data_IF_259586614879
#
_entry.id   IF_259586614879
#
_cell.length_a   1.000
_cell.length_b   1.000
_cell.length_c   1.000
_cell.angle_alpha   90.00
_cell.angle_beta   90.00
_cell.angle_gamma   90.00
#
_symmetry.space_group_name_H-M   'P 1'
#
loop_
_entity.id
_entity.type
_entity.pdbx_description
1 polymer ?
#
# COMPACT_ATOMS: atom_id res chain seq x y z
N UNK A 1 2.00 12.81 13.71
CA UNK A 1 1.04 13.26 12.86
C UNK A 1 0.59 12.72 11.95
N UNK A 2 -0.57 12.72 11.23
CA UNK A 2 -1.20 11.72 10.58
C UNK A 2 -0.57 10.97 9.74
N UNK A 3 -0.54 9.78 8.51
CA UNK A 3 0.27 10.03 7.83
C UNK A 3 -0.61 10.61 6.32
N UNK A 4 -0.21 11.51 5.22
CA UNK A 4 -0.44 12.07 4.34
C UNK A 4 -0.16 11.26 3.23
N UNK A 5 -1.90 10.66 2.76
CA UNK A 5 -2.24 10.15 1.81
C UNK A 5 -2.87 10.73 0.84
N UNK A 6 -2.69 10.00 -0.36
CA UNK A 6 -2.67 10.12 -1.73
C UNK A 6 -3.48 9.38 -1.75
N UNK A 7 -5.17 9.51 -2.72
CA UNK A 7 -6.08 8.22 -3.56
C UNK A 7 -5.40 8.23 -4.84
N UNK A 8 -5.10 7.39 -5.91
CA UNK A 8 -4.85 6.89 -6.96
C UNK A 8 -6.28 7.68 -7.58
N UNK A 9 -5.88 8.47 -8.34
CA UNK A 9 -7.28 8.72 -9.35
C UNK A 9 -8.20 7.47 -10.24
N UNK A 10 -8.90 7.00 -10.11
CA UNK A 10 -9.75 5.43 -10.63
C UNK A 10 -9.81 6.41 -12.30
N UNK A 11 -9.25 5.70 -13.04
CA UNK A 11 -9.47 6.04 -14.67
C UNK A 11 -9.10 7.10 -15.31
N UNK A 12 -7.90 7.67 -15.20
CA UNK A 12 -7.05 8.40 -16.29
C UNK A 12 -5.60 7.85 -17.34
N UNK A 13 -5.36 7.10 -17.19
CA UNK A 13 -4.33 6.08 -17.87
C UNK A 13 -3.89 4.56 -17.98
N UNK A 14 -4.37 4.06 -19.16
CA UNK A 14 -4.24 3.02 -19.17
C UNK A 14 -3.14 1.97 -19.16
N UNK A 15 -2.09 2.51 -18.26
CA UNK A 15 -0.57 2.36 -17.98
C UNK A 15 -0.02 1.91 -16.42
N UNK A 16 -1.27 3.12 -15.17
CA UNK A 16 -0.65 2.23 -14.47
C UNK A 16 -2.49 2.35 -13.16
N UNK A 17 -2.72 1.03 -13.14
CA UNK A 17 -3.18 0.95 -12.35
C UNK A 17 -2.67 0.30 -11.19
N UNK A 18 -2.46 2.03 -10.30
CA UNK A 18 -1.56 0.78 -8.63
C UNK A 18 -2.82 0.14 -8.24
N UNK A 19 -4.21 -0.51 -8.53
CA UNK A 19 -5.04 -0.93 -8.13
C UNK A 19 -4.77 -1.40 -6.71
N UNK A 20 -6.19 -1.35 -5.85
CA UNK A 20 -6.12 -1.40 -4.45
C UNK A 20 -5.04 -2.24 -4.11
N UNK A 21 -3.78 -2.06 -3.36
CA UNK A 21 -2.96 -2.44 -2.63
C UNK A 21 -3.42 -2.94 -1.39
N UNK A 22 -2.55 -3.72 -0.47
CA UNK A 22 -2.92 -4.04 0.78
C UNK A 22 -1.82 -3.19 1.94
N UNK A 23 -2.51 -2.46 2.72
CA UNK A 23 -2.33 -1.63 3.86
C UNK A 23 -0.93 -2.38 4.29
N UNK A 24 0.06 -1.64 4.86
CA UNK A 24 1.51 -2.23 5.22
C UNK A 24 1.07 -2.70 7.01
N UNK A 25 0.10 -1.38 7.16
CA UNK A 25 -0.43 -2.09 8.85
C UNK A 25 -0.67 -3.28 8.87
N UNK A 26 -2.28 -3.42 8.35
CA UNK A 26 -3.28 -4.44 8.75
C UNK A 26 -3.22 -4.95 7.78
N UNK A 27 -2.95 -4.94 6.26
CA UNK A 27 -3.40 -5.72 5.02
C UNK A 27 -4.50 -5.55 4.65
N UNK A 28 -5.55 -4.74 5.00
CA UNK A 28 -7.03 -4.27 4.18
C UNK A 28 -6.31 -3.99 2.44
N UNK A 29 -7.48 -4.34 1.79
CA UNK A 29 -7.00 -3.50 0.33
C UNK A 29 -7.12 -2.32 0.43
N UNK A 30 -6.55 -1.42 -0.17
CA UNK A 30 -6.72 0.39 0.14
C UNK A 30 -6.47 0.76 -1.06
N UNK A 31 -7.39 1.66 -1.72
CA UNK A 31 -6.58 2.28 -3.26
C UNK A 31 -5.77 3.76 -2.44
N UNK A 32 -5.61 4.21 -1.05
CA UNK A 32 -4.74 5.01 -0.36
C UNK A 32 -3.30 4.72 -0.25
N UNK A 33 -2.45 5.29 -0.36
CA UNK A 33 -0.76 5.42 -0.32
C UNK A 33 -0.28 6.64 -0.04
N UNK A 34 1.11 6.19 0.56
CA UNK A 34 1.77 6.99 1.26
C UNK A 34 2.82 7.38 -0.13
N UNK A 35 2.86 7.99 -0.63
CA UNK A 35 3.80 8.29 -2.04
C UNK A 35 4.87 8.78 -1.66
N UNK A 36 5.55 9.01 -0.36
CA UNK A 36 6.80 9.11 -0.04
C UNK A 36 7.89 7.90 0.14
N UNK A 37 7.00 6.47 0.15
CA UNK A 37 7.51 5.45 0.18
C UNK A 37 7.13 4.31 -0.61
N UNK A 38 6.28 4.41 -1.48
CA UNK A 38 5.48 4.22 -2.11
C UNK A 38 4.64 3.07 -1.76
N UNK A 39 4.00 2.82 -0.51
CA UNK A 39 3.27 1.65 -0.02
C UNK A 39 1.64 2.42 0.11
N UNK A 40 0.81 1.06 0.36
CA UNK A 40 -0.62 1.01 0.38
C UNK A 40 -0.42 1.49 2.14
N UNK A 41 -1.90 2.78 1.99
CA UNK A 41 -2.20 2.89 4.07
C UNK A 41 -3.44 2.59 3.65
N UNK A 42 -4.22 2.21 4.68
CA UNK A 42 -5.40 2.44 4.72
C UNK A 42 -6.01 3.88 5.51
N UNK A 43 -6.86 4.50 5.40
CA UNK A 43 -7.26 5.92 6.34
C UNK A 43 -7.18 5.46 7.84
N UNK A 44 -7.28 4.27 8.32
CA UNK A 44 -7.03 3.88 9.74
C UNK A 44 -5.88 4.09 10.33
N UNK A 45 -5.44 3.12 9.76
CA UNK A 45 -4.03 3.27 9.88
C UNK A 45 -2.92 4.62 9.83
N UNK A 46 -3.46 5.22 8.82
CA UNK A 46 -2.66 6.70 8.84
C UNK A 46 -3.19 7.40 9.46
N UNK A 47 -4.07 6.89 10.68
CA UNK A 47 -4.51 8.06 11.61
C UNK A 47 -3.77 7.54 13.26
N UNK A 48 -3.91 6.13 13.09
CA UNK A 48 -2.86 5.33 14.33
C UNK A 48 -1.61 5.36 14.14
N UNK A 49 -0.82 5.37 13.33
CA UNK A 49 0.89 5.39 12.86
C UNK A 49 0.96 7.06 12.30
N UNK A 50 2.57 6.41 12.63
CA UNK A 50 3.66 7.96 12.48
C UNK A 50 4.34 7.70 10.72
N UNK A 51 4.68 8.37 10.32
CA UNK A 51 4.90 8.53 8.44
C UNK A 51 6.69 7.56 9.07
N UNK A 52 6.91 7.54 10.50
CA UNK A 52 8.91 6.99 10.38
C UNK A 52 7.97 5.25 11.03
N UNK A 53 7.04 4.76 11.51
CA UNK A 53 7.15 3.08 11.10
C UNK A 53 6.62 2.67 10.05
N UNK A 54 6.33 3.48 8.84
CA UNK A 54 5.74 3.13 7.75
C UNK A 54 7.04 2.50 6.74
N UNK A 55 7.22 1.08 6.84
CA UNK A 55 7.62 0.13 5.65
C UNK A 55 8.53 0.87 4.76
N UNK A 56 9.43 0.67 4.16
CA UNK A 56 9.76 1.02 2.99
C UNK A 56 9.15 -0.23 1.44
N UNK A 57 9.16 0.34 0.43
CA UNK A 57 8.77 -0.60 -0.50
C UNK A 57 9.03 -1.87 -0.06
N UNK A 58 10.27 -2.34 -0.55
CA UNK A 58 11.07 -3.61 -0.07
C UNK A 58 10.27 -4.46 0.93
N UNK A 59 10.47 -3.85 1.86
CA UNK A 59 10.25 -4.60 3.36
C UNK A 59 8.75 -5.19 3.52
N UNK A 60 7.87 -3.80 3.16
CA UNK A 60 6.43 -4.41 2.95
C UNK A 60 6.35 -5.19 1.84
N UNK A 61 6.92 -5.53 0.69
CA UNK A 61 6.69 -6.42 -0.70
C UNK A 61 6.92 -7.77 0.05
N UNK A 62 8.33 -7.98 0.84
CA UNK A 62 8.47 -8.92 1.44
C UNK A 62 7.66 -9.24 2.42
N UNK A 63 7.02 -8.73 3.36
CA UNK A 63 5.92 -9.27 4.26
C UNK A 63 4.66 -9.61 3.78
N UNK A 64 4.43 -8.87 2.36
CA UNK A 64 2.74 -9.02 1.57
C UNK A 64 3.01 -10.40 0.66
N UNK A 65 4.81 -10.75 0.25
CA UNK A 65 4.73 -12.31 -0.14
C UNK A 65 5.26 -13.26 0.89
N UNK A 66 5.25 -13.50 2.16
CA UNK A 66 4.96 -13.99 3.55
C UNK A 66 4.10 -14.38 3.96
N UNK A 67 2.85 -13.41 3.95
CA UNK A 67 1.91 -13.64 4.34
C UNK A 67 0.80 -14.14 3.32
N UNK A 68 0.84 -13.50 2.36
CA UNK A 68 0.24 -14.36 1.04
C UNK A 68 0.30 -14.76 -0.24
N UNK A 69 0.98 -16.43 0.24
CA UNK A 69 2.13 -16.63 -0.90
C UNK A 69 1.35 -16.45 -2.64
N UNK A 70 0.40 -16.87 -2.64
CA UNK A 70 -0.91 -17.41 -3.58
C UNK A 70 -0.43 -15.74 -4.56
N UNK A 71 -0.34 -14.80 -3.91
CA UNK A 71 0.01 -13.15 -4.95
C UNK A 71 1.21 -13.49 -5.93
N UNK A 72 1.68 -14.35 -5.84
CA UNK A 72 3.01 -14.49 -6.36
C UNK A 72 2.89 -15.45 -7.62
N UNK A 73 1.75 -15.91 -7.87
CA UNK A 73 1.31 -16.58 -8.78
C UNK A 73 0.15 -15.93 -9.78
N UNK A 74 -0.09 -14.64 -9.20
CA UNK A 74 -1.07 -14.21 -10.40
C UNK A 74 -0.51 -12.72 -11.18
N UNK A 75 0.35 -12.73 -10.92
CA UNK A 75 0.97 -11.75 -12.24
C UNK A 75 2.15 -12.22 -12.93
N UNK A 76 1.62 -13.55 -13.43
CA UNK A 76 2.24 -14.11 -14.67
C UNK A 76 1.06 -13.68 -16.12
#
# INVERSE_FOLDING_TARGET
>A
MPIPLEREPQGLDRGSDRGSEHCCFCYVVTPYWYPKKDVAVCLVCAAEHDVDEVPVKRDWCAAVQDRFPWLRETRY
#
